data_IF_112315275107
#
_entry.id   IF_112315275107
#
_cell.length_a   1.000
_cell.length_b   1.000
_cell.length_c   1.000
_cell.angle_alpha   90.00
_cell.angle_beta   90.00
_cell.angle_gamma   90.00
#
_symmetry.space_group_name_H-M   'P 1'
#
loop_
_entity.id
_entity.type
_entity.pdbx_description
1 polymer ?
#
# COMPACT_ATOMS: atom_id res chain seq x y z
N UNK A 1 14.47 -8.56 13.24
CA UNK A 1 13.37 -8.08 13.41
C UNK A 1 13.05 -6.76 14.37
N UNK A 2 13.45 -6.93 15.59
CA UNK A 2 13.09 -6.86 16.59
C UNK A 2 13.65 -5.36 16.81
N UNK A 3 14.23 -4.79 16.09
CA UNK A 3 15.09 -3.05 16.58
C UNK A 3 14.25 -2.45 15.73
N UNK A 4 13.39 -2.53 14.87
CA UNK A 4 12.84 -1.27 13.68
C UNK A 4 11.22 -0.45 13.95
N UNK A 5 11.72 0.65 14.19
CA UNK A 5 10.39 1.07 14.76
C UNK A 5 8.67 0.86 13.80
N UNK A 6 9.10 0.50 12.73
CA UNK A 6 7.84 0.16 11.84
C UNK A 6 7.56 -0.99 12.44
N UNK A 7 8.55 -2.37 12.16
CA UNK A 7 7.50 -3.44 12.61
C UNK A 7 7.19 -4.15 13.91
N UNK A 8 7.98 -2.74 15.04
CA UNK A 8 7.83 -2.78 16.32
C UNK A 8 5.94 -2.25 16.86
N UNK A 9 5.79 -1.30 16.02
CA UNK A 9 4.44 -0.31 16.27
C UNK A 9 3.26 -1.62 15.15
N UNK A 10 3.70 -2.21 13.81
CA UNK A 10 3.30 -2.95 13.30
C UNK A 10 2.95 -4.48 13.95
N UNK A 11 3.82 -5.08 14.93
CA UNK A 11 3.51 -6.62 15.03
C UNK A 11 1.98 -6.70 16.51
N UNK A 12 1.80 -5.57 17.41
CA UNK A 12 0.55 -5.81 18.00
C UNK A 12 -0.87 -5.84 16.98
N UNK A 13 -0.91 -5.00 15.77
CA UNK A 13 -1.87 -5.32 15.10
C UNK A 13 -2.01 -6.46 14.06
N UNK A 14 -0.32 -6.74 13.77
CA UNK A 14 -0.82 -8.52 12.64
C UNK A 14 -1.36 -9.32 13.66
N UNK A 15 -0.82 -9.76 14.73
CA UNK A 15 -1.36 -10.56 15.53
C UNK A 15 -3.11 -10.72 15.99
N UNK A 16 -3.58 -9.19 15.57
CA UNK A 16 -5.01 -9.72 15.35
C UNK A 16 -6.00 -10.29 14.08
N UNK A 17 -4.78 -9.75 13.29
CA UNK A 17 -5.14 -10.44 12.17
C UNK A 17 -5.28 -12.15 11.20
N UNK A 18 -6.01 -12.37 10.57
CA UNK A 18 -5.87 -13.60 9.79
C UNK A 18 -4.47 -14.32 10.04
N UNK A 19 -3.83 -15.30 9.88
CA UNK A 19 -2.62 -15.62 9.75
C UNK A 19 -1.54 -15.32 8.36
N UNK A 20 -2.85 -16.00 7.11
CA UNK A 20 -2.01 -15.67 5.74
C UNK A 20 -2.20 -14.09 5.76
N UNK A 21 -3.38 -12.95 6.07
CA UNK A 21 -3.18 -11.82 5.89
C UNK A 21 -2.08 -10.92 6.96
N UNK A 22 -1.66 -11.62 8.18
CA UNK A 22 -0.52 -11.20 8.86
C UNK A 22 0.77 -11.58 8.11
N UNK A 23 0.82 -12.83 7.13
CA UNK A 23 2.01 -13.00 6.72
C UNK A 23 2.38 -12.38 5.28
N UNK A 24 1.30 -11.85 4.70
CA UNK A 24 1.35 -11.25 3.47
C UNK A 24 1.92 -9.59 3.65
N UNK A 25 1.02 -9.38 4.91
CA UNK A 25 0.94 -8.09 5.15
C UNK A 25 3.22 -7.81 5.17
N UNK A 26 3.47 -8.51 6.58
CA UNK A 26 4.59 -8.38 6.85
C UNK A 26 5.79 -8.99 5.87
N UNK A 27 5.58 -9.60 4.76
CA UNK A 27 5.79 -9.48 3.08
C UNK A 27 6.47 -8.04 2.10
N UNK A 28 5.12 -7.80 2.09
CA UNK A 28 4.95 -6.77 1.44
C UNK A 28 5.50 -5.72 2.11
N UNK A 29 5.67 -5.23 3.62
CA UNK A 29 6.84 -4.69 4.09
C UNK A 29 8.47 -5.41 3.89
N UNK A 30 8.31 -6.43 4.23
CA UNK A 30 9.62 -6.38 3.56
C UNK A 30 10.77 -6.77 2.13
N UNK A 31 9.27 -7.28 0.91
CA UNK A 31 9.74 -7.11 -0.15
C UNK A 31 10.60 -5.32 -0.77
N UNK A 32 9.32 -4.71 -0.23
CA UNK A 32 8.74 -3.08 -0.89
C UNK A 32 10.64 -2.57 -0.65
N UNK A 33 11.58 -2.37 -1.28
CA UNK A 33 12.47 -2.00 -1.71
C UNK A 33 12.44 -0.15 -1.14
N UNK A 34 13.94 0.31 -0.37
CA UNK A 34 14.33 1.48 -0.21
C UNK A 34 13.00 2.09 0.86
N UNK A 35 12.20 1.00 1.82
CA UNK A 35 11.65 2.14 2.78
C UNK A 35 12.89 2.32 3.99
N UNK A 36 12.04 3.83 4.42
CA UNK A 36 12.53 4.44 5.48
C UNK A 36 11.58 3.64 6.68
N UNK A 37 12.00 2.73 7.08
CA UNK A 37 11.36 1.14 8.30
C UNK A 37 11.56 2.43 9.79
N UNK A 38 12.37 3.67 9.56
CA UNK A 38 12.01 4.37 11.31
C UNK A 38 10.79 5.41 10.97
N UNK A 39 10.34 5.17 9.99
CA UNK A 39 8.69 5.84 10.08
C UNK A 39 7.94 4.75 9.79
N UNK A 40 7.21 5.16 10.43
CA UNK A 40 5.75 3.53 10.29
C UNK A 40 4.71 4.28 9.20
N UNK A 41 4.24 5.60 9.36
CA UNK A 41 3.50 6.17 8.45
C UNK A 41 3.72 6.15 6.99
N UNK A 42 5.68 7.08 6.62
CA UNK A 42 6.35 6.06 5.39
C UNK A 42 6.34 5.19 5.18
N UNK A 43 6.88 4.34 5.79
CA UNK A 43 6.86 3.00 5.08
C UNK A 43 5.76 2.15 5.04
N UNK A 44 5.13 2.20 5.81
CA UNK A 44 3.66 1.82 5.52
C UNK A 44 2.79 1.99 4.36
N UNK A 45 2.71 3.75 4.33
CA UNK A 45 2.13 4.23 2.89
C UNK A 45 2.62 3.60 1.83
N UNK A 46 4.47 3.98 1.56
CA UNK A 46 4.92 3.45 0.51
C UNK A 46 4.84 1.87 0.23
N UNK A 47 4.77 0.89 0.97
CA UNK A 47 4.33 -0.41 1.10
C UNK A 47 3.23 -0.48 0.30
N UNK A 48 2.31 0.25 1.29
CA UNK A 48 1.08 -0.27 0.25
C UNK A 48 0.26 0.42 -1.01
N UNK A 49 1.35 1.64 -1.41
CA UNK A 49 1.03 1.81 -2.54
C UNK A 49 2.06 0.94 -3.68
N UNK A 50 3.05 0.60 -3.26
CA UNK A 50 3.50 -0.67 -3.85
C UNK A 50 2.74 -1.95 -4.30
N UNK A 51 2.21 -2.14 -3.25
CA UNK A 51 0.99 -3.54 -3.30
C UNK A 51 0.01 -3.25 -3.93
N UNK A 52 -0.21 -2.37 -4.23
CA UNK A 52 -1.61 -1.98 -5.05
C UNK A 52 -1.12 -1.62 -6.29
N UNK A 53 0.26 -1.47 -6.98
CA UNK A 53 0.86 -1.38 -7.90
C UNK A 53 1.16 -2.70 -8.65
N UNK A 54 1.25 -3.64 -7.50
CA UNK A 54 1.72 -5.15 -8.25
C UNK A 54 0.40 -5.97 -8.60
N UNK A 55 -0.72 -5.34 -7.73
CA UNK A 55 -1.89 -5.90 -8.17
C UNK A 55 -2.43 -5.45 -9.30
N UNK A 56 -2.74 -4.40 -9.46
CA UNK A 56 -3.22 -3.43 -10.75
C UNK A 56 -2.86 -4.15 -11.92
N UNK A 57 -1.71 -5.01 -11.88
CA UNK A 57 -1.19 -5.49 -13.69
C UNK A 57 -1.13 -7.24 -13.40
N UNK A 58 -1.64 -7.60 -12.12
CA UNK A 58 -2.22 -8.97 -11.93
C UNK A 58 -2.96 -9.51 -12.91
N UNK A 59 -3.10 -11.40 -12.84
CA UNK A 59 -4.23 -11.82 -13.65
C UNK A 59 -5.46 -12.24 -13.08
N UNK A 60 -5.52 -11.54 -11.80
CA UNK A 60 -6.49 -11.93 -10.82
C UNK A 60 -7.38 -12.88 -10.14
N UNK A 61 -5.90 -13.70 -9.49
CA UNK A 61 -6.32 -14.27 -8.85
C UNK A 61 -6.02 -14.84 -7.03
N UNK A 62 -6.15 -15.82 -6.62
CA UNK A 62 -6.30 -15.87 -4.90
C UNK A 62 -5.04 -15.00 -4.44
N UNK A 63 -3.90 -15.48 -4.73
CA UNK A 63 -2.78 -14.54 -4.29
C UNK A 63 -2.63 -13.12 -4.03
N UNK A 64 -2.76 -12.81 -5.58
CA UNK A 64 -2.97 -11.11 -5.73
C UNK A 64 -4.51 -10.38 -4.96
N UNK A 65 -5.33 -11.62 -4.80
CA UNK A 65 -6.51 -10.72 -3.85
C UNK A 65 -6.10 -10.81 -2.70
N UNK A 66 -5.03 -11.43 -1.62
CA UNK A 66 -4.35 -11.65 -0.58
C UNK A 66 -3.27 -10.23 -0.68
N UNK A 67 -2.56 -10.60 -1.81
CA UNK A 67 -1.64 -9.12 -2.02
C UNK A 67 -2.46 -8.09 -1.78
N UNK A 68 -3.84 -7.31 -2.32
CA UNK A 68 -4.59 -6.57 -2.55
C UNK A 68 -5.31 -6.07 -0.86
N UNK A 69 -5.35 -7.01 -0.05
CA UNK A 69 -5.77 -6.90 1.35
C UNK A 69 -4.85 -6.94 2.54
N UNK A 70 -3.55 -6.77 1.71
CA UNK A 70 -2.11 -6.79 2.67
C UNK A 70 -1.97 -5.11 2.71
N UNK A 71 -1.96 -5.03 1.24
CA UNK A 71 -2.26 -3.73 1.15
C UNK A 71 -2.92 -2.31 1.52
N UNK A 72 -4.26 -2.56 1.39
CA UNK A 72 -5.65 -2.22 1.76
C UNK A 72 -5.07 -2.06 3.64
N UNK A 73 -4.82 -3.46 4.51
CA UNK A 73 -4.50 -3.45 5.93
C UNK A 73 -3.40 -2.47 5.73
N UNK A 74 -2.10 -2.20 4.95
CA UNK A 74 -1.04 -1.78 4.83
C UNK A 74 -1.47 0.07 4.98
N UNK A 75 -2.19 0.37 4.28
CA UNK A 75 -2.70 1.83 3.87
C UNK A 75 -3.55 2.25 5.13
N UNK A 76 -4.43 1.25 5.51
CA UNK A 76 -5.26 1.46 7.53
C UNK A 76 -4.69 1.64 8.69
N UNK A 77 -3.09 1.07 8.10
CA UNK A 77 -2.45 1.07 9.37
C UNK A 77 -1.49 2.16 9.04
N UNK A 78 -1.01 2.97 7.82
CA UNK A 78 -0.18 4.48 7.51
C UNK A 78 -1.20 4.84 8.37
N UNK A 79 -2.68 5.09 8.22
CA UNK A 79 -3.36 6.07 8.37
C UNK A 79 -3.67 6.16 10.00
N UNK A 80 -3.42 5.22 10.86
CA UNK A 80 -3.34 4.93 12.19
C UNK A 80 -2.24 5.44 12.46
N UNK A 81 -1.10 5.45 12.22
CA UNK A 81 0.02 5.42 12.70
C UNK A 81 0.57 7.08 12.40
N UNK A 82 -0.22 7.23 11.24
CA UNK A 82 -0.46 8.98 10.93
C UNK A 82 -1.56 9.92 12.18
N UNK A 83 -2.45 8.96 12.69
CA UNK A 83 -3.22 9.55 13.44
C UNK A 83 -2.81 9.91 14.42
N UNK A 84 -1.78 8.74 15.57
CA UNK A 84 -0.70 8.54 16.46
C UNK A 84 0.28 9.62 16.14
N UNK A 85 0.56 10.15 15.17
CA UNK A 85 1.53 11.04 15.02
C UNK A 85 1.24 12.52 14.51
N UNK A 86 0.05 12.68 14.92
CA UNK A 86 -0.65 14.09 14.27
C UNK A 86 -0.46 14.10 13.01
N UNK A 87 -0.50 13.44 12.05
CA UNK A 87 -0.28 13.37 10.44
C UNK A 87 -0.85 13.39 9.41
N UNK A 88 -2.10 12.69 10.14
CA UNK A 88 -3.87 12.43 9.21
C UNK A 88 -3.90 13.32 8.06
N UNK A 89 -3.90 14.34 8.03
CA UNK A 89 -4.00 15.65 7.02
C UNK A 89 -3.53 15.53 6.32
N UNK A 90 -1.64 15.59 6.13
CA UNK A 90 -0.75 15.41 5.63
C UNK A 90 -0.36 14.32 4.57
N UNK A 91 -0.55 13.13 5.35
CA UNK A 91 -0.94 11.94 4.55
C UNK A 91 -1.80 11.51 3.68
N UNK A 92 -3.39 11.69 3.77
CA UNK A 92 -4.52 11.96 3.09
C UNK A 92 -3.74 13.26 2.04
N UNK A 93 -3.27 14.31 1.90
CA UNK A 93 -3.37 15.12 0.96
C UNK A 93 -2.09 14.12 0.17
N UNK A 94 -0.94 13.50 0.41
CA UNK A 94 0.02 12.80 -0.26
C UNK A 94 -0.50 12.00 -0.71
N UNK A 95 -1.84 10.66 -0.49
CA UNK A 95 -2.38 9.55 -0.97
C UNK A 95 -3.27 10.03 -1.75
N UNK A 96 -4.22 11.12 -1.38
CA UNK A 96 -5.09 11.50 -1.90
C UNK A 96 -5.74 11.83 -3.72
N UNK A 97 -6.44 11.89 -4.42
CA UNK A 97 -6.44 12.03 -5.63
C UNK A 97 -5.49 12.68 -6.72
N UNK A 98 -5.14 13.85 -5.82
CA UNK A 98 -4.55 14.73 -6.22
C UNK A 98 -2.86 14.78 -6.26
N UNK A 99 -3.16 13.34 -5.77
CA UNK A 99 -1.66 13.08 -4.54
C UNK A 99 -1.06 11.46 -5.53
N UNK A 100 -0.22 11.24 -4.60
CA UNK A 100 0.74 9.81 -5.12
C UNK A 100 -0.15 8.60 -5.78
N UNK A 101 -1.27 8.12 -5.12
CA UNK A 101 -1.57 7.16 -5.36
C UNK A 101 -2.66 7.68 -6.45
N UNK A 102 -3.41 8.72 -6.78
CA UNK A 102 -4.22 9.75 -7.87
C UNK A 102 -2.94 9.27 -9.33
N UNK A 103 -1.96 9.75 -9.21
CA UNK A 103 -0.94 10.21 -10.29
C UNK A 103 -0.61 8.90 -10.55
N UNK A 104 -0.48 7.56 -9.90
CA UNK A 104 -0.18 6.66 -10.60
C UNK A 104 -1.51 5.59 -10.94
N UNK A 105 -2.73 5.81 -10.40
CA UNK A 105 -3.64 5.10 -10.63
C UNK A 105 -3.98 5.73 -12.29
N UNK A 106 -3.85 6.89 -12.56
CA UNK A 106 -3.98 7.94 -14.52
C UNK A 106 -3.16 7.07 -15.16
N UNK A 107 -1.78 6.96 -14.58
CA UNK A 107 -1.04 6.58 -15.54
C UNK A 107 -1.33 4.81 -15.94
N UNK A 108 -1.69 4.16 -15.02
CA UNK A 108 -2.40 2.77 -15.50
C UNK A 108 -3.42 3.03 -16.17
N UNK A 109 -4.43 3.74 -16.10
CA UNK A 109 -5.48 4.08 -16.74
C UNK A 109 -4.91 4.11 -18.04
N UNK A 110 -4.00 5.11 -18.27
CA UNK A 110 -3.69 6.11 -19.85
C UNK A 110 -2.49 5.53 -19.96
N UNK A 111 -1.96 3.97 -19.85
CA UNK A 111 -1.14 3.68 -20.71
C UNK A 111 -1.16 3.55 -21.95
N UNK A 112 -0.28 3.85 -23.09
CA UNK A 112 -0.28 4.36 -24.27
C UNK A 112 0.10 2.69 -24.81
N UNK A 113 -1.44 1.76 -25.13
CA UNK A 113 -1.25 0.49 -25.30
C UNK A 113 -2.08 -0.40 -25.23
N UNK A 114 -3.36 0.16 -24.69
CA UNK A 114 -4.37 -0.59 -24.22
C UNK A 114 -5.36 -0.65 -26.24
N UNK A 115 -5.71 -1.40 -26.72
CA UNK A 115 -6.60 -1.39 -27.64
C UNK A 115 -8.06 -1.28 -27.45
N UNK A 116 -8.68 -0.25 -27.44
CA UNK A 116 -9.94 0.04 -26.95
C UNK A 116 -10.76 1.08 -25.99
N UNK A 117 -10.17 2.56 -26.90
CA UNK A 117 -11.33 3.45 -26.84
C UNK A 117 -11.08 3.84 -28.34
N UNK A 118 -11.84 3.51 -29.20
CA UNK A 118 -12.23 3.51 -30.37
C UNK A 118 -13.69 5.29 -30.20
N UNK A 119 -13.54 5.94 -29.77
CA UNK A 119 -14.15 7.14 -29.90
C UNK A 119 -14.67 7.13 -30.83
N UNK A 120 -15.87 6.67 -31.90
CA UNK A 120 -16.39 7.48 -32.71
C UNK A 120 -16.98 8.70 -32.54
N UNK A 121 -16.13 9.22 -34.04
CA UNK A 121 -16.97 10.27 -34.31
C UNK A 121 -16.66 10.35 -36.44
#
# INVERSE_FOLDING_TARGET
MTGNPTFRWLRPRVLEAPPELAADIIRLVESTPGLDLSDPVTALATAALAGLEEVAEGAGNRSEALRLLAADAALTYAFEAAAGAGRSKELATRLGLDGELGKRLERQVYAPGLPGHAEGS
#
